data_IF_435509286572
#
_entry.id   IF_435509286572
#
_cell.length_a   1.000
_cell.length_b   1.000
_cell.length_c   1.000
_cell.angle_alpha   90.00
_cell.angle_beta   90.00
_cell.angle_gamma   90.00
#
_symmetry.space_group_name_H-M   'P 1'
#
loop_
_entity.id
_entity.type
_entity.pdbx_description
1 polymer ?
#
# COMPACT_ATOMS: atom_id res chain seq x y z
N UNK A 1 -19.97 -21.54 3.49
CA UNK A 1 -18.46 -21.67 4.41
C UNK A 1 -18.22 -19.97 4.43
N UNK A 2 -17.83 -19.14 5.64
CA UNK A 2 -17.73 -17.94 6.20
C UNK A 2 -16.56 -17.77 5.52
N UNK A 3 -15.96 -16.34 4.54
CA UNK A 3 -15.02 -16.02 4.16
C UNK A 3 -14.89 -15.00 5.67
N UNK A 4 -13.22 -15.33 5.89
CA UNK A 4 -12.67 -14.43 6.21
C UNK A 4 -11.99 -13.50 5.52
N UNK A 5 -12.17 -12.61 5.59
CA UNK A 5 -11.96 -11.06 4.10
C UNK A 5 -10.75 -10.42 5.24
N UNK A 6 -10.50 -11.01 6.93
CA UNK A 6 -9.51 -10.37 7.69
C UNK A 6 -8.52 -10.76 6.89
N UNK A 7 -7.41 -10.73 5.64
CA UNK A 7 -6.08 -11.26 5.76
C UNK A 7 -5.72 -9.86 4.58
N UNK A 8 -6.16 -8.63 5.44
CA UNK A 8 -5.62 -7.30 4.92
C UNK A 8 -4.37 -7.07 6.00
N UNK A 9 -3.11 -7.68 4.58
CA UNK A 9 -1.70 -7.52 4.98
C UNK A 9 -1.48 -6.22 5.18
N UNK A 10 -1.44 -5.93 6.45
CA UNK A 10 -1.19 -4.12 6.78
C UNK A 10 0.41 -4.24 6.66
N UNK A 11 0.78 -3.11 5.99
CA UNK A 11 2.10 -2.81 5.54
C UNK A 11 2.43 -1.82 6.42
N UNK A 12 2.96 -2.56 7.58
CA UNK A 12 3.46 -2.02 8.64
C UNK A 12 4.87 -1.60 8.71
N UNK A 13 5.61 -1.75 7.71
CA UNK A 13 7.23 -1.37 7.73
C UNK A 13 7.18 0.39 6.93
N UNK A 14 6.69 0.83 6.59
CA UNK A 14 6.77 2.26 6.27
C UNK A 14 6.70 3.55 7.13
N UNK A 15 6.60 3.25 8.45
CA UNK A 15 6.72 4.36 9.19
C UNK A 15 7.66 5.18 9.71
N UNK A 16 8.64 4.56 9.14
CA UNK A 16 10.35 5.03 9.69
C UNK A 16 10.81 5.42 7.91
N UNK A 17 11.24 6.54 7.56
CA UNK A 17 12.42 6.75 7.17
C UNK A 17 13.48 5.72 7.75
N UNK A 18 14.03 4.42 6.41
CA UNK A 18 15.23 3.96 7.09
C UNK A 18 16.38 4.67 7.48
N UNK A 19 16.07 5.02 8.63
CA UNK A 19 17.38 5.18 9.38
C UNK A 19 18.31 4.01 10.08
N UNK A 20 17.37 2.71 10.12
CA UNK A 20 18.24 1.76 10.80
C UNK A 20 18.30 0.66 10.41
N UNK A 21 19.26 0.48 9.54
CA UNK A 21 19.83 -0.37 8.73
C UNK A 21 21.04 -0.71 9.46
N UNK A 22 21.62 -1.97 9.47
CA UNK A 22 22.85 -1.98 10.11
C UNK A 22 23.72 -1.98 8.73
N UNK A 23 24.72 -1.52 8.83
CA UNK A 23 25.99 -1.79 8.04
C UNK A 23 26.51 -2.73 8.56
N UNK A 24 26.39 -3.81 7.31
CA UNK A 24 27.14 -5.33 7.62
C UNK A 24 28.34 -5.57 6.89
N UNK A 25 28.85 -4.34 6.29
CA UNK A 25 29.79 -5.03 5.32
C UNK A 25 29.88 -3.40 4.54
N UNK A 26 31.22 -2.60 4.44
CA UNK A 26 31.44 -1.50 3.65
C UNK A 26 32.92 -1.38 3.38
N UNK A 27 33.20 -2.12 2.19
CA UNK A 27 34.56 -2.09 2.03
C UNK A 27 34.36 -2.14 0.77
N UNK A 28 36.00 -1.65 -0.14
CA UNK A 28 35.93 -1.90 -1.76
C UNK A 28 35.11 -1.53 -2.25
N UNK A 29 34.44 0.01 -2.37
CA UNK A 29 33.18 0.62 -2.89
C UNK A 29 31.98 0.26 -3.11
N UNK A 30 31.68 -0.88 -2.05
CA UNK A 30 30.67 -2.04 -1.96
C UNK A 30 30.47 -1.35 -0.66
N UNK A 31 28.45 -1.23 -0.31
CA UNK A 31 28.04 -1.20 1.15
C UNK A 31 26.93 -2.87 0.96
N UNK A 32 26.54 -3.12 2.41
CA UNK A 32 25.67 -3.80 2.46
C UNK A 32 25.01 -3.39 3.30
N UNK A 33 23.69 -3.43 3.71
CA UNK A 33 22.71 -3.04 4.82
C UNK A 33 21.91 -4.06 4.99
N UNK A 34 22.15 -4.71 6.34
CA UNK A 34 20.94 -5.68 6.49
C UNK A 34 19.74 -4.67 7.88
N UNK A 35 18.88 -4.65 7.51
CA UNK A 35 17.81 -4.02 8.11
C UNK A 35 15.90 -5.13 8.42
N UNK A 36 15.84 -4.59 9.08
CA UNK A 36 14.34 -5.30 9.93
C UNK A 36 13.68 -5.15 10.88
N UNK A 37 12.75 -5.96 11.19
CA UNK A 37 11.57 -5.62 12.59
C UNK A 37 11.02 -7.11 12.36
N UNK A 38 10.93 -6.92 14.00
CA UNK A 38 10.27 -8.00 14.68
C UNK A 38 8.92 -7.30 15.35
N UNK A 39 7.24 -6.68 14.60
CA UNK A 39 6.41 -6.95 14.78
C UNK A 39 5.39 -7.59 15.94
N UNK A 40 4.99 -7.83 16.78
CA UNK A 40 4.05 -8.39 17.79
C UNK A 40 3.16 -7.43 18.04
N UNK A 41 1.87 -7.75 17.15
CA UNK A 41 0.48 -6.97 17.33
C UNK A 41 -0.93 -7.63 17.43
N UNK A 42 -1.59 -7.12 18.23
CA UNK A 42 -3.19 -7.88 18.36
C UNK A 42 -3.98 -6.57 18.42
N UNK A 43 -5.25 -6.73 17.21
CA UNK A 43 -6.29 -6.39 17.08
C UNK A 43 -7.48 -6.79 17.76
N UNK A 44 -8.39 -5.98 18.24
CA UNK A 44 -9.17 -6.21 19.10
C UNK A 44 -10.55 -5.24 18.40
N UNK A 45 -12.06 -6.08 18.07
CA UNK A 45 -12.85 -5.51 17.90
C UNK A 45 -13.86 -5.92 18.35
N UNK A 46 -15.09 -5.44 18.78
CA UNK A 46 -16.82 -5.39 19.03
C UNK A 46 -17.00 -6.75 18.49
N UNK A 47 -17.87 -8.00 18.99
CA UNK A 47 -18.16 -9.17 18.47
C UNK A 47 -19.25 -8.90 17.83
N UNK A 48 -20.23 -8.21 17.24
CA UNK A 48 -20.90 -8.50 16.28
C UNK A 48 -21.30 -10.16 15.41
N UNK A 49 -20.22 -10.57 15.25
CA UNK A 49 -20.45 -11.91 14.47
C UNK A 49 -19.95 -12.87 15.59
N UNK A 50 -20.20 -13.98 15.43
CA UNK A 50 -19.98 -15.20 15.96
C UNK A 50 -18.62 -15.59 15.50
N UNK A 51 -17.99 -15.40 13.96
CA UNK A 51 -16.86 -15.54 13.17
C UNK A 51 -15.39 -15.01 13.14
N UNK A 52 -15.13 -13.71 13.86
CA UNK A 52 -14.50 -12.80 13.82
C UNK A 52 -13.58 -13.45 15.04
N UNK A 53 -12.14 -13.74 14.95
CA UNK A 53 -11.18 -13.62 16.04
C UNK A 53 -10.59 -12.82 16.18
N UNK A 54 -9.69 -11.91 17.32
CA UNK A 54 -8.97 -11.33 17.09
C UNK A 54 -8.01 -11.44 16.36
N UNK A 55 -7.62 -10.68 15.66
CA UNK A 55 -6.51 -10.65 14.51
C UNK A 55 -5.16 -10.34 15.67
N UNK A 56 -4.93 -11.35 16.00
CA UNK A 56 -3.18 -11.55 16.02
C UNK A 56 -2.14 -12.20 14.77
N UNK A 57 -1.40 -10.69 15.11
CA UNK A 57 -0.14 -10.31 13.81
C UNK A 57 1.00 -10.39 14.71
N UNK A 58 2.06 -11.60 14.64
CA UNK A 58 3.08 -11.97 14.81
C UNK A 58 4.03 -11.69 13.31
N UNK A 59 4.96 -10.80 12.94
CA UNK A 59 5.69 -10.87 11.72
C UNK A 59 7.07 -10.52 12.06
N UNK A 60 7.77 -11.39 11.18
CA UNK A 60 9.22 -10.71 10.86
C UNK A 60 9.58 -10.43 10.01
N UNK A 61 9.81 -9.15 9.65
CA UNK A 61 10.60 -9.06 8.43
C UNK A 61 11.65 -8.55 8.08
N UNK A 62 12.52 -8.85 7.22
CA UNK A 62 14.05 -8.65 6.28
C UNK A 62 14.32 -8.27 5.48
N UNK A 63 14.93 -7.53 5.17
CA UNK A 63 15.62 -6.69 4.35
C UNK A 63 17.08 -6.44 4.23
N UNK A 64 17.40 -6.45 2.88
CA UNK A 64 18.91 -6.65 2.19
C UNK A 64 19.02 -5.22 1.46
N UNK A 65 19.64 -4.26 1.33
CA UNK A 65 20.04 -2.73 0.84
C UNK A 65 21.28 -3.29 0.52
N UNK A 66 21.88 -3.28 -1.30
CA UNK A 66 23.30 -3.03 -1.57
C UNK A 66 23.52 -2.15 -2.50
N UNK A 67 24.77 -1.60 -2.34
CA UNK A 67 25.07 -0.29 -3.35
C UNK A 67 26.85 -0.84 -3.46
N UNK A 68 27.00 -0.47 -4.66
CA UNK A 68 27.99 -0.52 -5.43
C UNK A 68 28.70 0.89 -6.42
N UNK A 69 29.59 1.53 -5.74
CA UNK A 69 29.70 2.90 -6.49
C UNK A 69 30.72 1.89 -8.03
N UNK A 70 30.56 2.10 -9.12
CA UNK A 70 31.56 1.84 -10.27
C UNK A 70 32.22 2.43 -10.24
N UNK A 71 32.12 4.10 -10.35
CA UNK A 71 32.55 5.64 -11.02
C UNK A 71 31.94 6.18 -10.16
N UNK A 72 33.13 7.61 -10.53
CA UNK A 72 32.46 8.71 -9.80
C UNK A 72 31.00 9.66 -10.20
N UNK A 73 30.40 8.77 -11.01
CA UNK A 73 29.28 9.04 -12.09
C UNK A 73 28.23 8.05 -11.63
N UNK A 74 28.23 6.82 -12.03
CA UNK A 74 27.62 5.49 -12.19
C UNK A 74 27.79 4.61 -10.57
N UNK A 75 26.86 4.50 -9.96
CA UNK A 75 26.50 3.37 -8.83
C UNK A 75 25.13 2.36 -9.24
N UNK A 76 25.32 1.31 -8.71
CA UNK A 76 24.42 0.31 -8.79
C UNK A 76 23.92 0.11 -7.41
N UNK A 77 22.46 -0.50 -7.42
CA UNK A 77 22.08 -0.56 -6.13
C UNK A 77 21.19 -1.85 -6.61
N UNK A 78 20.65 -2.35 -5.08
CA UNK A 78 19.54 -3.23 -5.38
C UNK A 78 18.99 -3.75 -3.75
N UNK A 79 18.08 -4.12 -3.66
CA UNK A 79 17.14 -4.34 -2.52
C UNK A 79 16.19 -5.46 -2.73
N UNK A 80 16.07 -6.25 -1.58
CA UNK A 80 15.49 -7.43 -1.06
C UNK A 80 14.46 -7.53 0.11
N UNK A 81 13.27 -7.39 0.63
CA UNK A 81 12.69 -7.46 1.38
C UNK A 81 11.72 -8.46 1.41
N UNK A 82 11.63 -9.40 2.60
CA UNK A 82 10.75 -10.85 2.87
C UNK A 82 9.86 -10.15 4.31
N UNK A 83 8.84 -11.19 4.27
CA UNK A 83 8.30 -11.05 5.19
C UNK A 83 7.87 -12.75 6.11
N UNK A 84 7.81 -12.90 7.23
CA UNK A 84 7.64 -14.05 7.67
C UNK A 84 6.52 -14.06 9.04
N UNK A 85 5.19 -14.57 8.73
CA UNK A 85 4.06 -14.77 9.65
C UNK A 85 4.56 -15.74 10.58
N UNK A 86 4.85 -15.77 12.11
CA UNK A 86 5.29 -16.14 13.10
C UNK A 86 4.40 -16.35 14.00
N UNK A 87 2.90 -15.97 14.30
CA UNK A 87 1.57 -16.80 14.82
C UNK A 87 1.30 -17.77 14.52
N UNK A 88 1.43 -18.32 13.87
CA UNK A 88 1.00 -19.88 13.26
C UNK A 88 1.73 -21.18 13.96
N UNK A 89 1.04 -22.01 14.15
CA UNK A 89 1.62 -23.63 14.63
C UNK A 89 2.60 -23.80 13.60
N UNK A 90 3.61 -24.63 14.29
CA UNK A 90 4.63 -25.23 12.87
C UNK A 90 4.07 -26.02 11.93
N UNK A 91 2.89 -27.07 12.42
CA UNK A 91 2.07 -27.53 11.64
C UNK A 91 1.31 -26.88 10.28
N UNK A 92 1.19 -25.91 10.10
CA UNK A 92 0.80 -24.78 9.59
C UNK A 92 1.49 -23.66 8.72
N UNK A 93 2.98 -23.84 8.24
CA UNK A 93 3.83 -23.18 7.87
C UNK A 93 2.96 -21.79 7.14
N UNK A 94 3.34 -20.94 7.37
CA UNK A 94 3.27 -19.79 6.20
C UNK A 94 4.02 -19.48 5.08
N UNK A 95 4.17 -19.32 3.62
CA UNK A 95 4.83 -18.98 2.77
C UNK A 95 5.75 -17.26 2.99
N UNK A 96 6.64 -17.60 3.01
CA UNK A 96 7.46 -16.35 3.34
C UNK A 96 6.71 -15.45 2.34
N UNK A 97 6.58 -13.97 2.39
CA UNK A 97 6.21 -12.84 1.45
C UNK A 97 6.85 -11.94 1.20
N UNK A 98 7.30 -11.93 -0.12
CA UNK A 98 8.78 -11.04 -0.91
C UNK A 98 7.72 -9.46 -1.36
N UNK A 99 8.14 -8.53 -0.42
CA UNK A 99 7.80 -7.34 -0.65
C UNK A 99 8.18 -6.45 -1.41
N UNK A 100 9.48 -6.59 -1.78
CA UNK A 100 10.76 -5.52 -2.57
C UNK A 100 12.02 -6.85 -2.78
N UNK A 101 12.04 -6.39 -4.14
CA UNK A 101 12.95 -6.90 -4.94
C UNK A 101 13.39 -6.94 -6.07
N UNK A 102 14.52 -5.93 -6.59
CA UNK A 102 15.04 -5.14 -7.46
C UNK A 102 16.46 -5.03 -7.39
N UNK A 103 17.03 -4.48 -8.62
CA UNK A 103 18.21 -4.15 -9.29
C UNK A 103 18.13 -2.62 -9.55
N UNK A 104 18.94 -1.64 -9.68
CA UNK A 104 18.86 -0.59 -10.54
C UNK A 104 20.42 0.30 -10.16
N UNK A 105 20.14 1.49 -11.54
CA UNK A 105 21.50 1.64 -11.86
C UNK A 105 21.26 3.45 -11.12
N UNK A 106 22.16 4.04 -10.95
CA UNK A 106 22.48 5.25 -10.54
C UNK A 106 23.19 6.23 -11.19
N UNK A 107 22.77 6.93 -11.67
CA UNK A 107 23.81 8.05 -12.85
C UNK A 107 23.83 8.90 -12.20
N UNK A 108 24.85 9.82 -11.46
CA UNK A 108 23.99 11.52 -10.42
C UNK A 108 22.79 10.92 -9.88
N UNK A 109 22.14 12.05 -10.14
CA UNK A 109 20.27 12.50 -9.53
C UNK A 109 19.53 11.54 -10.32
N UNK A 110 20.14 10.92 -11.43
CA UNK A 110 18.89 9.78 -12.32
C UNK A 110 19.20 9.04 -11.60
N UNK A 111 18.25 7.60 -11.87
CA UNK A 111 18.13 6.28 -11.50
C UNK A 111 17.38 5.45 -12.45
N UNK A 112 17.39 4.22 -13.00
CA UNK A 112 16.76 3.62 -13.27
C UNK A 112 16.59 1.99 -12.80
N UNK A 113 15.33 1.48 -12.15
CA UNK A 113 15.36 0.73 -11.45
C UNK A 113 14.13 -0.57 -12.23
N UNK A 114 14.48 -1.78 -11.66
CA UNK A 114 13.81 -2.81 -12.67
C UNK A 114 13.25 -4.05 -11.69
N UNK A 115 12.28 -4.39 -11.45
CA UNK A 115 11.70 -5.56 -10.72
C UNK A 115 10.20 -5.59 -9.78
N UNK A 116 10.28 -6.19 -8.50
CA UNK A 116 9.18 -5.95 -7.61
C UNK A 116 9.51 -4.58 -6.95
N UNK A 117 8.90 -3.85 -6.96
CA UNK A 117 8.77 -2.61 -6.19
C UNK A 117 7.54 -1.52 -5.92
N UNK A 118 7.22 -0.55 -5.45
CA UNK A 118 6.72 0.18 -5.21
C UNK A 118 5.90 0.95 -6.32
N UNK A 119 5.04 0.66 -6.87
CA UNK A 119 4.13 1.87 -8.08
C UNK A 119 3.88 2.86 -7.85
N UNK A 120 4.11 3.87 -9.02
CA UNK A 120 4.38 5.42 -8.92
C UNK A 120 3.09 6.16 -8.20
N UNK A 121 1.85 5.66 -7.89
CA UNK A 121 0.63 6.46 -7.10
C UNK A 121 1.34 6.80 -5.58
N UNK A 122 1.95 5.30 -5.50
CA UNK A 122 2.50 5.13 -4.06
C UNK A 122 3.05 6.38 -3.62
N UNK A 123 4.07 7.11 -4.17
CA UNK A 123 4.71 8.18 -4.37
C UNK A 123 3.99 9.09 -3.46
N UNK A 124 2.60 9.72 -3.51
CA UNK A 124 2.14 10.33 -3.45
C UNK A 124 1.46 9.72 -2.07
N UNK A 125 0.54 8.41 -2.13
CA UNK A 125 -0.25 7.85 -0.79
C UNK A 125 0.55 7.82 0.26
N UNK A 126 2.18 7.46 -0.37
CA UNK A 126 2.71 7.35 0.73
C UNK A 126 2.63 8.39 2.40
N UNK A 127 2.36 9.43 1.94
CA UNK A 127 2.37 10.50 2.79
C UNK A 127 1.35 10.65 4.01
N UNK A 128 0.30 10.02 3.84
CA UNK A 128 -0.56 9.21 4.43
C UNK A 128 -0.82 7.86 5.36
N UNK A 129 0.31 6.88 4.44
CA UNK A 129 0.84 5.80 5.23
C UNK A 129 1.92 5.75 6.10
N UNK A 130 1.25 6.50 7.33
CA UNK A 130 2.42 6.91 8.33
C UNK A 130 1.66 6.48 10.05
N UNK A 131 -0.15 6.22 9.64
CA UNK A 131 -0.42 6.10 11.26
C UNK A 131 -0.25 4.83 11.87
N UNK A 132 0.28 4.50 13.29
CA UNK A 132 0.78 3.33 13.91
C UNK A 132 0.53 2.13 13.66
N UNK A 133 -0.95 1.93 14.02
CA UNK A 133 -1.76 0.70 13.30
C UNK A 133 -2.97 0.58 12.58
N UNK A 134 -3.60 -0.11 12.02
CA UNK A 134 -5.10 -0.26 11.53
C UNK A 134 -4.86 0.70 9.70
N UNK A 135 -3.72 1.01 9.37
CA UNK A 135 -3.86 1.42 8.17
C UNK A 135 -4.43 0.27 6.96
N UNK A 136 -5.66 0.08 7.21
CA UNK A 136 -6.70 -0.49 6.03
C UNK A 136 -7.20 0.60 5.05
N UNK A 137 -7.01 1.36 4.58
CA UNK A 137 -7.06 2.00 3.31
C UNK A 137 -7.50 1.82 1.94
N UNK A 138 -7.97 1.97 0.94
CA UNK A 138 -8.89 1.58 0.20
C UNK A 138 -7.78 1.00 -0.78
N UNK A 139 -6.64 1.15 -0.61
CA UNK A 139 -6.02 1.27 -1.87
C UNK A 139 -4.74 0.56 -1.57
N UNK A 140 -4.79 -0.08 -0.73
CA UNK A 140 -3.84 -1.08 0.20
C UNK A 140 -3.66 -2.52 0.01
N UNK A 141 -3.99 -3.07 -1.30
CA UNK A 141 -3.97 -4.13 -2.19
C UNK A 141 -2.89 -4.05 -3.10
N UNK A 142 -1.81 -4.71 -2.56
CA UNK A 142 -0.36 -5.26 -3.45
C UNK A 142 -0.68 -5.46 -4.51
N UNK A 143 -0.23 -5.65 -5.70
CA UNK A 143 -0.08 -5.98 -6.67
C UNK A 143 -1.67 -5.63 -7.64
N UNK A 144 -2.36 -4.71 -7.01
CA UNK A 144 -3.09 -3.59 -7.47
C UNK A 144 -2.52 -2.65 -8.87
N UNK A 145 -1.99 -3.11 -9.77
CA UNK A 145 -1.62 -1.79 -10.81
C UNK A 145 -0.09 -1.33 -10.07
N UNK A 146 -0.22 0.43 -10.08
CA UNK A 146 0.40 0.83 -9.53
C UNK A 146 0.43 1.31 -8.10
N UNK A 147 -0.35 0.78 -7.45
CA UNK A 147 -0.76 1.37 -6.53
C UNK A 147 0.06 1.54 -4.96
N UNK A 148 0.59 0.36 -5.00
CA UNK A 148 1.33 -0.28 -4.08
C UNK A 148 2.44 -1.48 -4.17
N UNK A 149 2.89 -2.03 -3.64
CA UNK A 149 3.81 -3.06 -3.94
C UNK A 149 3.42 -3.68 -5.36
N UNK A 150 4.19 -3.87 -6.39
CA UNK A 150 3.80 -4.70 -7.85
C UNK A 150 4.79 -5.41 -8.38
N UNK A 151 4.67 -5.99 -9.39
CA UNK A 151 5.49 -6.67 -10.48
C UNK A 151 5.70 -6.22 -11.33
N UNK A 152 6.99 -6.59 -12.41
CA UNK A 152 7.67 -5.96 -13.72
C UNK A 152 7.70 -4.09 -13.75
N UNK A 153 8.40 -3.66 -12.93
CA UNK A 153 7.87 -2.69 -13.22
C UNK A 153 9.15 -1.66 -13.49
N UNK A 154 9.59 -0.98 -14.20
CA UNK A 154 10.85 0.10 -14.88
C UNK A 154 10.39 1.10 -14.38
N UNK A 155 11.33 1.60 -13.03
CA UNK A 155 11.33 2.93 -12.57
C UNK A 155 11.87 3.47 -12.95
N UNK A 156 12.34 5.01 -13.85
CA UNK A 156 13.32 5.78 -13.76
C UNK A 156 12.68 6.98 -12.89
N UNK A 157 14.05 7.52 -12.32
CA UNK A 157 13.42 8.77 -11.38
C UNK A 157 14.43 9.32 -11.38
N UNK A 158 14.06 11.16 -11.29
CA UNK A 158 15.14 12.00 -11.40
C UNK A 158 14.76 13.15 -10.07
N UNK A 159 16.07 13.52 -9.70
CA UNK A 159 16.02 14.67 -8.35
C UNK A 159 16.93 15.82 -8.87
N UNK A 160 15.80 17.26 -8.60
CA UNK A 160 16.10 18.26 -8.83
C UNK A 160 15.86 18.69 -10.42
N UNK A 161 15.03 17.87 -10.99
CA UNK A 161 14.85 17.84 -12.70
C UNK A 161 15.91 18.27 -13.32
N UNK A 162 16.60 17.16 -13.28
CA UNK A 162 17.99 17.54 -14.29
C UNK A 162 19.61 18.33 -13.71
N UNK A 163 18.95 18.93 -12.49
CA UNK A 163 19.46 20.00 -12.25
C UNK A 163 19.13 21.75 -12.14
N UNK A 164 17.47 21.31 -12.96
CA UNK A 164 17.44 22.81 -13.46
C UNK A 164 16.33 23.50 -12.30
N UNK A 165 15.97 22.78 -11.54
CA UNK A 165 15.13 22.87 -10.25
C UNK A 165 15.42 22.38 -9.34
N UNK A 166 15.93 22.82 -8.21
CA UNK A 166 16.33 22.39 -6.86
C UNK A 166 14.63 21.84 -6.05
N UNK A 167 14.96 20.44 -5.63
CA UNK A 167 13.63 20.16 -4.75
C UNK A 167 12.24 19.32 -5.87
N UNK A 168 12.75 19.99 -7.09
CA UNK A 168 11.81 19.59 -7.85
C UNK A 168 12.49 17.96 -8.68
N UNK A 169 11.01 16.96 -7.90
CA UNK A 169 11.82 15.11 -8.32
C UNK A 169 10.66 15.37 -9.20
N UNK A 170 11.12 13.93 -10.42
CA UNK A 170 10.22 13.52 -11.55
C UNK A 170 10.44 11.86 -11.52
N UNK A 171 9.10 11.27 -11.59
CA UNK A 171 9.17 9.85 -12.12
C UNK A 171 8.38 9.08 -13.33
N UNK A 172 9.59 8.40 -14.02
CA UNK A 172 8.42 7.80 -14.73
C UNK A 172 8.49 6.51 -14.76
N UNK A 173 7.06 5.69 -14.87
CA UNK A 173 6.89 4.07 -14.35
C UNK A 173 6.22 3.41 -15.93
N UNK A 174 6.73 2.23 -15.58
CA UNK A 174 6.23 1.06 -16.74
C UNK A 174 5.83 0.38 -16.20
N UNK A 175 5.19 -0.28 -16.07
CA UNK A 175 4.75 -2.14 -15.87
C UNK A 175 3.86 -3.28 -16.96
N UNK A 176 5.17 -3.69 -16.78
CA UNK A 176 4.69 -4.74 -18.09
C UNK A 176 3.12 -5.75 -17.73
N UNK A 177 2.82 -6.58 -18.64
CA UNK A 177 1.69 -7.56 -18.24
C UNK A 177 2.01 -8.14 -17.11
N UNK A 178 0.94 -8.55 -16.63
CA UNK A 178 0.98 -9.49 -15.41
C UNK A 178 -0.03 -11.00 -15.40
N UNK A 179 0.17 -12.23 -15.83
CA UNK A 179 -0.99 -12.96 -15.96
C UNK A 179 -0.48 -13.97 -14.92
N UNK A 180 -0.77 -13.17 -13.28
CA UNK A 180 -1.13 -13.82 -11.71
C UNK A 180 -2.74 -14.62 -11.68
N UNK A 181 -3.10 -14.27 -10.21
CA UNK A 181 -4.39 -14.61 -10.65
C UNK A 181 -5.66 -13.36 -10.78
N UNK A 182 -6.61 -13.65 -11.06
CA UNK A 182 -7.77 -13.24 -11.50
C UNK A 182 -7.25 -11.32 -10.87
N UNK A 183 -7.46 -11.37 -9.67
CA UNK A 183 -7.11 -10.53 -8.72
C UNK A 183 -5.87 -9.19 -8.54
N UNK A 184 -4.65 -10.47 -9.26
CA UNK A 184 -3.09 -9.70 -9.48
C UNK A 184 -2.91 -9.29 -10.30
N UNK A 185 -4.00 -9.97 -11.73
CA UNK A 185 -3.65 -9.93 -13.20
C UNK A 185 -3.40 -7.80 -13.01
N UNK A 186 -2.76 -7.34 -14.39
CA UNK A 186 -2.84 -6.33 -14.91
C UNK A 186 -2.16 -6.52 -16.19
N UNK A 187 -2.47 -5.43 -17.32
CA UNK A 187 -2.09 -5.37 -18.76
C UNK A 187 -1.01 -4.57 -18.02
N UNK A 188 -0.08 -4.10 -19.35
CA UNK A 188 0.43 -3.05 -19.76
C UNK A 188 -0.16 -1.65 -19.03
N UNK A 189 1.21 -1.05 -18.68
CA UNK A 189 0.69 0.04 -18.26
C UNK A 189 1.97 1.22 -18.07
N UNK A 190 1.63 2.53 -18.18
CA UNK A 190 2.43 3.11 -17.68
C UNK A 190 2.15 4.60 -16.32
N UNK A 191 3.12 5.29 -15.65
CA UNK A 191 2.37 6.14 -14.57
C UNK A 191 3.81 7.35 -14.54
N UNK A 192 3.74 8.22 -13.84
CA UNK A 192 4.61 9.64 -13.68
C UNK A 192 3.82 10.05 -12.14
N UNK A 193 5.01 10.73 -11.44
CA UNK A 193 4.83 11.53 -10.77
C UNK A 193 6.21 12.62 -10.57
N UNK A 194 5.27 13.81 -9.69
CA UNK A 194 5.97 14.99 -9.67
C UNK A 194 6.08 15.89 -8.45
N UNK A 195 7.07 15.74 -7.71
CA UNK A 195 7.20 15.91 -6.27
C UNK A 195 8.21 17.36 -6.13
N UNK A 196 7.40 18.68 -5.66
CA UNK A 196 8.30 19.74 -5.24
C UNK A 196 8.68 20.15 -3.62
N UNK A 197 9.55 19.86 -3.70
CA UNK A 197 10.01 20.18 -2.04
C UNK A 197 9.87 21.94 -1.44
N UNK A 198 9.35 23.18 -1.07
CA UNK A 198 9.40 24.35 -0.89
C UNK A 198 10.35 24.45 0.17
N UNK A 199 11.37 24.00 0.84
CA UNK A 199 11.84 24.04 1.81
C UNK A 199 11.42 24.92 2.83
N UNK A 200 10.17 25.29 3.23
CA UNK A 200 9.54 25.39 4.52
C UNK A 200 9.57 24.43 4.91
N UNK A 201 9.43 23.26 5.04
CA UNK A 201 8.93 21.82 5.30
C UNK A 201 7.47 21.40 4.59
N UNK A 202 7.13 22.13 3.54
CA UNK A 202 6.18 21.84 2.75
C UNK A 202 6.75 20.97 1.80
N UNK A 203 5.73 19.73 1.08
CA UNK A 203 6.26 19.24 -0.08
C UNK A 203 4.64 19.44 -0.53
N UNK A 204 4.39 19.00 -2.14
CA UNK A 204 3.18 19.27 -2.71
C UNK A 204 3.93 17.86 -3.84
N UNK A 205 2.84 16.97 -4.12
CA UNK A 205 3.28 15.90 -4.81
C UNK A 205 1.88 15.13 -5.74
N UNK A 206 2.05 15.11 -6.68
CA UNK A 206 1.02 14.47 -7.76
C UNK A 206 0.91 12.99 -8.50
N UNK A 207 0.47 12.36 -8.46
CA UNK A 207 1.16 11.42 -9.35
C UNK A 207 -0.11 10.73 -10.05
N UNK A 208 -0.03 9.97 -11.10
CA UNK A 208 -1.00 9.66 -12.07
C UNK A 208 -0.16 8.13 -12.87
N UNK A 209 -1.10 7.25 -13.07
CA UNK A 209 -0.93 5.92 -13.64
C UNK A 209 -2.20 5.78 -15.18
N UNK A 210 -2.12 4.61 -15.62
CA UNK A 210 -2.92 4.36 -16.53
C UNK A 210 -2.28 2.78 -17.06
N UNK A 211 -3.66 1.94 -17.13
CA UNK A 211 -3.21 0.67 -17.44
C UNK A 211 -3.81 -0.58 -18.50
N UNK A 212 -3.38 -0.96 -19.15
CA UNK A 212 -5.05 -1.68 -19.67
C UNK A 212 -5.73 -2.98 -18.56
N UNK A 213 -6.84 -2.93 -18.34
CA UNK A 213 -7.05 -4.01 -17.44
C UNK A 213 -7.28 -4.99 -18.36
N UNK A 214 -7.29 -6.25 -17.92
CA UNK A 214 -7.68 -7.74 -18.44
C UNK A 214 -8.45 -7.56 -18.76
N UNK A 215 -9.39 -8.76 -19.86
CA UNK A 215 -10.94 -8.73 -20.00
C UNK A 215 -11.27 -9.80 -19.39
N UNK A 216 -11.97 -9.53 -18.07
CA UNK A 216 -13.47 -9.47 -17.18
C UNK A 216 -13.28 -9.23 -16.20
N UNK A 217 -13.39 -7.36 -16.29
CA UNK A 217 -13.86 -6.89 -15.17
C UNK A 217 -14.92 -6.85 -14.17
N UNK A 218 -15.89 -7.52 -15.02
CA UNK A 218 -17.50 -7.65 -14.29
C UNK A 218 -17.60 -8.83 -13.72
N UNK A 219 -16.84 -10.05 -13.48
CA UNK A 219 -17.19 -11.42 -13.05
C UNK A 219 -15.61 -12.50 -12.91
N UNK A 220 -14.94 -11.91 -11.55
CA UNK A 220 -14.25 -12.31 -11.13
C UNK A 220 -15.34 -13.64 -10.07
N UNK A 221 -15.62 -14.37 -10.89
CA UNK A 221 -16.15 -15.59 -10.16
C UNK A 221 -15.05 -16.44 -9.30
N UNK A 222 -15.66 -16.31 -8.38
CA UNK A 222 -14.81 -17.25 -7.25
C UNK A 222 -15.00 -18.65 -7.02
N UNK A 223 -16.10 -19.05 -7.77
CA UNK A 223 -15.93 -21.10 -8.06
C UNK A 223 -15.00 -21.47 -8.64
N UNK A 224 -14.21 -22.47 -7.85
CA UNK A 224 -13.46 -23.24 -8.34
C UNK A 224 -12.28 -22.78 -9.16
N UNK A 225 -11.00 -22.42 -9.03
CA UNK A 225 -9.76 -22.27 -9.32
C UNK A 225 -8.50 -22.80 -8.45
N UNK A 226 -8.88 -23.83 -7.20
CA UNK A 226 -7.76 -24.42 -6.91
C UNK A 226 -7.53 -25.41 -8.00
N UNK A 227 -8.42 -26.05 -8.38
CA UNK A 227 -8.34 -27.22 -9.57
C UNK A 227 -9.16 -26.76 -10.24
N UNK A 228 -8.84 -26.39 -11.51
CA UNK A 228 -9.30 -26.60 -12.35
C UNK A 228 -8.86 -26.60 -13.94
N UNK A 229 -7.92 -27.79 -14.55
CA UNK A 229 -7.40 -27.80 -15.75
C UNK A 229 -8.48 -27.84 -16.55
N UNK A 230 -8.42 -27.60 -17.77
CA UNK A 230 -9.60 -27.61 -18.47
C UNK A 230 -10.91 -27.23 -18.11
N UNK A 231 -11.56 -25.83 -19.08
CA UNK A 231 -12.42 -26.05 -19.24
C UNK A 231 -12.14 -24.42 -20.56
N UNK A 232 -12.02 -25.12 -21.85
CA UNK A 232 -12.43 -23.94 -23.22
C UNK A 232 -13.40 -23.78 -23.56
N UNK A 233 -14.22 -22.33 -22.37
CA UNK A 233 -15.52 -21.89 -22.88
C UNK A 233 -15.36 -20.89 -23.97
N UNK A 234 -15.97 -20.62 -24.93
CA UNK A 234 -15.32 -19.86 -26.14
C UNK A 234 -15.60 -18.70 -25.62
N UNK A 235 -14.74 -17.73 -24.95
CA UNK A 235 -14.76 -16.32 -24.41
C UNK A 235 -15.05 -15.85 -25.70
N UNK A 236 -16.46 -14.97 -26.09
CA UNK A 236 -16.14 -13.57 -26.97
C UNK A 236 -15.43 -13.09 -26.58
N UNK A 237 -14.12 -12.64 -27.44
CA UNK A 237 -13.41 -11.79 -27.60
C UNK A 237 -13.36 -10.47 -27.28
N UNK A 238 -14.44 -9.88 -26.30
CA UNK A 238 -14.69 -8.13 -26.43
C UNK A 238 -13.48 -7.74 -26.39
N UNK A 239 -13.37 -7.04 -27.27
CA UNK A 239 -11.84 -6.74 -28.09
C UNK A 239 -11.83 -5.35 -27.27
N UNK A 240 -12.56 -5.02 -26.40
CA UNK A 240 -12.96 -3.58 -25.21
C UNK A 240 -11.86 -3.60 -24.40
N UNK A 241 -10.58 -3.61 -24.40
CA UNK A 241 -9.75 -3.69 -22.97
C UNK A 241 -10.23 -2.61 -22.24
N UNK A 242 -10.50 -2.69 -21.46
CA UNK A 242 -10.99 -1.26 -20.43
C UNK A 242 -9.58 -0.50 -19.80
N UNK A 243 -9.25 0.55 -19.86
CA UNK A 243 -8.15 1.30 -18.97
C UNK A 243 -8.76 1.21 -17.47
N UNK A 244 -7.84 1.16 -16.67
CA UNK A 244 -7.76 1.33 -15.48
C UNK A 244 -6.55 2.66 -14.79
N UNK A 245 -7.12 3.72 -14.64
CA UNK A 245 -6.60 4.62 -14.29
C UNK A 245 -6.36 4.93 -12.96
N UNK A 246 -5.78 6.08 -12.60
CA UNK A 246 -6.06 6.82 -11.36
C UNK A 246 -4.74 8.28 -10.88
N UNK A 247 -5.39 9.33 -10.39
CA UNK A 247 -4.54 10.49 -10.00
C UNK A 247 -4.43 10.55 -8.10
N UNK A 248 -3.60 11.04 -7.90
CA UNK A 248 -3.70 11.38 -6.41
C UNK A 248 -2.51 12.42 -7.01
N UNK A 249 -3.23 13.29 -5.38
CA UNK A 249 -2.10 14.82 -5.44
C UNK A 249 -1.98 14.99 -3.64
N UNK A 250 -1.23 15.21 -3.60
CA UNK A 250 -0.69 15.01 -1.78
C UNK A 250 -0.27 16.48 -1.18
N UNK A 251 -0.13 16.80 -0.20
CA UNK A 251 0.36 18.04 0.28
C UNK A 251 1.09 17.39 1.58
N UNK A 252 2.03 17.58 2.06
CA UNK A 252 2.41 17.21 3.23
C UNK A 252 3.27 18.81 4.19
N UNK A 253 3.32 18.85 5.57
CA UNK A 253 4.24 19.19 6.31
C UNK A 253 4.82 18.67 7.13
N UNK A 254 6.22 18.89 6.93
CA UNK A 254 7.20 18.00 8.26
C UNK A 254 8.10 18.48 8.60
N UNK A 255 7.54 19.29 9.69
CA UNK A 255 8.96 20.36 10.39
C UNK A 255 8.40 20.76 11.69
N UNK A 256 9.56 20.87 12.44
CA UNK A 256 9.01 21.45 13.91
C UNK A 256 8.18 20.32 15.05
N UNK A 257 8.66 18.79 14.82
CA UNK A 257 8.17 17.85 15.47
C UNK A 257 6.15 17.93 15.35
N UNK A 258 6.09 18.32 13.67
CA UNK A 258 4.76 18.15 13.19
C UNK A 258 5.01 17.34 12.02
N UNK A 259 3.68 16.51 11.91
CA UNK A 259 3.76 16.10 10.52
C UNK A 259 2.16 16.19 10.84
N UNK A 260 2.11 16.77 9.31
CA UNK A 260 0.58 16.85 8.57
C UNK A 260 0.84 16.90 7.07
N UNK A 261 -0.24 15.99 7.12
CA UNK A 261 -0.83 15.67 5.30
C UNK A 261 -1.99 15.53 5.26
N UNK A 262 -2.23 15.25 4.02
CA UNK A 262 -3.30 15.07 3.45
C UNK A 262 -3.08 14.61 1.42
N UNK A 263 -4.04 13.74 1.41
CA UNK A 263 -4.05 12.60 0.05
C UNK A 263 -5.31 13.41 -0.85
N UNK A 264 -5.46 13.28 -1.88
CA UNK A 264 -7.24 13.42 -2.77
C UNK A 264 -6.37 12.19 -3.69
N UNK A 265 -7.55 11.83 -4.15
CA UNK A 265 -7.06 10.72 -5.48
C UNK A 265 -8.65 10.12 -5.58
N UNK A 266 -8.34 10.19 -6.70
CA UNK A 266 -9.70 9.43 -7.86
C UNK A 266 -8.97 8.10 -8.59
N UNK A 267 -9.58 7.23 -8.73
CA UNK A 267 -9.75 6.20 -9.44
C UNK A 267 -10.86 5.39 -10.47
N UNK A 268 -10.63 5.03 -11.70
CA UNK A 268 -11.68 4.47 -12.80
C UNK A 268 -11.03 3.03 -12.91
N UNK A 269 -12.14 1.71 -12.66
CA UNK A 269 -11.94 0.78 -12.81
C UNK A 269 -10.63 -0.06 -11.81
N UNK A 270 -10.24 0.70 -10.94
CA UNK A 270 -9.04 0.07 -10.24
C UNK A 270 -9.58 -0.55 -9.23
N UNK A 271 -10.35 0.39 -8.24
CA UNK A 271 -10.57 -0.46 -6.60
C UNK A 271 -11.48 -1.19 -6.87
N UNK A 272 -10.79 -2.70 -6.12
CA UNK A 272 -11.51 -3.77 -6.18
C UNK A 272 -12.67 -3.91 -4.77
N UNK A 273 -14.01 -4.23 -5.27
CA UNK A 273 -14.95 -4.66 -3.77
C UNK A 273 -15.44 -5.69 -3.84
N UNK A 274 -16.57 -6.35 -3.27
CA UNK A 274 -16.62 -7.68 -2.93
C UNK A 274 -18.46 -7.16 -3.28
N UNK A 275 -19.01 -7.77 -4.13
CA UNK A 275 -20.81 -7.65 -3.81
C UNK A 275 -21.19 -9.47 -4.41
N UNK A 276 -22.25 -9.76 -3.66
CA UNK A 276 -22.74 -11.09 -3.86
C UNK A 276 -21.95 -12.00 -4.28
N UNK A 277 -20.76 -12.70 -3.56
CA UNK A 277 -19.71 -12.99 -3.36
C UNK A 277 -18.86 -13.09 -4.84
N UNK A 278 -19.10 -12.00 -5.63
CA UNK A 278 -18.05 -11.93 -6.81
C UNK A 278 -17.18 -10.75 -6.94
N UNK A 279 -16.12 -10.90 -7.25
CA UNK A 279 -15.11 -9.90 -6.98
C UNK A 279 -15.37 -8.98 -7.99
N UNK A 280 -15.63 -7.53 -7.81
CA UNK A 280 -16.19 -6.60 -9.00
C UNK A 280 -14.74 -5.30 -9.22
N UNK A 281 -14.75 -4.57 -10.06
CA UNK A 281 -13.87 -3.27 -9.94
C UNK A 281 -14.89 -1.84 -10.26
N UNK A 282 -14.80 -1.10 -8.54
CA UNK A 282 -15.35 -0.32 -9.17
C UNK A 282 -15.10 1.25 -10.11
N UNK A 283 -16.16 1.25 -10.92
CA UNK A 283 -15.94 2.19 -12.20
C UNK A 283 -15.52 3.13 -11.40
N UNK A 284 -15.56 3.90 -10.45
CA UNK A 284 -15.36 5.18 -10.24
C UNK A 284 -15.37 5.52 -8.60
N UNK A 285 -13.47 5.83 -8.24
CA UNK A 285 -13.97 5.85 -6.77
C UNK A 285 -13.04 7.74 -6.45
N UNK A 286 -13.51 8.35 -5.43
CA UNK A 286 -12.72 9.47 -5.07
C UNK A 286 -12.28 9.18 -3.13
N UNK A 287 -11.39 9.47 -3.14
CA UNK A 287 -10.99 9.42 -1.75
C UNK A 287 -10.02 10.56 -1.50
N UNK A 288 -10.77 11.26 -0.03
CA UNK A 288 -9.84 12.45 1.04
C UNK A 288 -9.14 11.17 2.02
N UNK A 289 -8.11 11.38 2.56
CA UNK A 289 -7.20 11.31 3.56
C UNK A 289 -6.24 12.20 4.07
N UNK A 290 -6.48 12.71 5.67
CA UNK A 290 -5.87 13.36 6.36
C UNK A 290 -5.16 12.78 7.20
N UNK A 291 -3.76 12.99 7.40
CA UNK A 291 -3.19 12.60 8.78
C UNK A 291 -2.24 13.27 9.43
N UNK A 292 -2.40 14.11 10.60
CA UNK A 292 -1.83 14.74 12.16
C UNK A 292 -1.16 13.71 12.90
N UNK A 293 0.37 14.00 13.31
CA UNK A 293 1.05 13.78 14.06
C UNK A 293 1.94 14.88 14.77
N UNK A 294 2.18 14.61 15.97
CA UNK A 294 3.00 15.28 16.94
C UNK A 294 3.89 14.75 17.99
N UNK A 295 5.26 15.16 17.56
CA UNK A 295 5.96 14.07 18.52
C UNK A 295 6.91 14.56 19.88
N UNK A 296 6.44 14.59 20.71
CA UNK A 296 6.41 15.58 22.17
C UNK A 296 8.32 15.28 22.40
N UNK A 297 9.08 15.79 23.22
CA UNK A 297 10.20 15.75 23.53
C UNK A 297 10.34 14.33 24.37
N UNK A 298 9.19 13.77 24.96
CA UNK A 298 9.16 12.64 25.91
C UNK A 298 9.85 11.33 24.63
N UNK A 299 9.39 11.05 23.71
CA UNK A 299 9.30 10.35 22.24
C UNK A 299 7.82 9.77 22.31
N UNK A 300 6.92 10.38 22.86
CA UNK A 300 5.67 9.85 22.69
C UNK A 300 5.43 10.96 21.27
N UNK A 301 4.42 10.18 20.31
CA UNK A 301 3.89 10.65 19.23
C UNK A 301 2.30 10.26 18.88
N UNK A 302 1.61 11.63 19.00
CA UNK A 302 0.19 11.10 19.59
C UNK A 302 -0.05 11.64 17.36
N UNK A 303 -1.04 10.79 17.12
CA UNK A 303 -1.72 10.67 16.00
C UNK A 303 -3.46 10.67 15.64
N UNK A 304 -3.98 11.09 14.93
CA UNK A 304 -4.80 11.35 14.25
C UNK A 304 -4.90 11.79 12.36
N UNK A 305 -5.70 10.92 12.83
CA UNK A 305 -6.51 10.68 10.68
C UNK A 305 -7.74 10.22 10.38
N UNK A 306 -7.76 10.54 9.31
CA UNK A 306 -9.43 10.77 9.16
C UNK A 306 -9.58 9.91 7.12
N UNK A 307 -10.13 8.89 7.17
CA UNK A 307 -9.88 8.52 5.68
C UNK A 307 -11.57 8.12 5.37
N UNK A 308 -11.72 8.96 4.23
CA UNK A 308 -13.48 8.66 3.46
C UNK A 308 -13.01 7.87 1.74
N UNK A 309 -13.47 7.07 1.20
CA UNK A 309 -13.60 6.83 0.23
C UNK A 309 -14.86 6.23 -0.23
N UNK A 310 -15.44 7.11 -1.62
CA UNK A 310 -16.80 6.68 -1.97
C UNK A 310 -16.99 6.30 -3.87
N UNK A 311 -17.30 5.08 -3.50
CA UNK A 311 -17.50 4.57 -4.86
C UNK A 311 -18.82 5.25 -5.58
N UNK A 312 -18.33 5.63 -6.93
CA UNK A 312 -19.58 6.16 -7.70
C UNK A 312 -20.45 5.14 -8.81
N UNK A 313 -21.10 4.90 -9.03
CA UNK A 313 -21.94 4.18 -10.62
C UNK A 313 -21.14 2.58 -10.11
N UNK A 314 -21.48 1.90 -8.63
CA UNK A 314 -21.18 0.35 -8.49
C UNK A 314 -22.58 0.12 -9.14
N UNK A 315 -22.12 -0.91 -9.69
CA UNK A 315 -23.56 -1.80 -10.44
C UNK A 315 -23.89 -2.57 -9.71
N UNK A 316 -25.42 -2.59 -9.61
CA UNK A 316 -26.26 -3.25 -8.59
C UNK A 316 -26.20 -4.63 -8.71
N UNK A 317 -25.57 -5.61 -7.35
CA UNK A 317 -26.50 -6.33 -7.62
C UNK A 317 -27.72 -6.13 -7.44
N UNK A 318 -29.21 -7.16 -7.65
CA UNK A 318 -30.20 -6.95 -8.30
C UNK A 318 -31.27 -6.11 -7.68
N UNK A 319 -30.95 -5.61 -6.35
CA UNK A 319 -31.61 -4.94 -5.09
C UNK A 319 -31.02 -3.78 -4.62
N UNK A 320 -30.05 -3.13 -5.63
CA UNK A 320 -29.33 -1.62 -5.21
C UNK A 320 -29.41 -0.62 -5.91
N UNK A 321 -30.17 0.68 -5.25
CA UNK A 321 -30.41 1.94 -6.54
C UNK A 321 -28.49 2.18 -6.73
N UNK A 322 -28.25 2.53 -8.10
CA UNK A 322 -27.45 3.25 -8.83
C UNK A 322 -26.89 4.53 -8.15
N UNK A 323 -25.56 4.59 -7.25
CA UNK A 323 -25.72 5.75 -6.17
C UNK A 323 -24.25 5.91 -5.98
N UNK A 324 -24.01 6.70 -5.12
CA UNK A 324 -22.85 7.19 -4.15
C UNK A 324 -22.49 6.35 -3.22
N UNK A 325 -22.02 5.44 -3.07
CA UNK A 325 -21.51 4.57 -1.49
C UNK A 325 -20.08 5.11 -1.26
N UNK A 326 -20.43 5.20 0.26
CA UNK A 326 -19.05 4.93 1.17
C UNK A 326 -18.45 3.51 1.10
N UNK A 327 -17.00 3.55 0.77
CA UNK A 327 -16.54 2.19 0.61
C UNK A 327 -15.69 1.90 1.90
N UNK A 328 -15.55 3.10 2.38
CA UNK A 328 -14.39 3.44 3.44
C UNK A 328 -14.90 4.78 4.03
N UNK A 329 -14.85 4.45 5.76
CA UNK A 329 -14.98 5.69 6.27
C UNK A 329 -14.72 5.83 7.93
N UNK A 330 -13.77 6.45 7.83
CA UNK A 330 -13.56 5.74 9.57
C UNK A 330 -12.22 7.20 9.94
N UNK A 331 -11.94 7.36 11.51
CA UNK A 331 -11.42 8.26 12.06
C UNK A 331 -10.32 7.31 13.40
N UNK A 332 -9.24 7.47 12.69
CA UNK A 332 -7.84 7.02 13.86
C UNK A 332 -7.69 7.91 14.74
N UNK A 333 -7.47 7.02 16.09
CA UNK A 333 -6.79 7.85 17.05
C UNK A 333 -5.86 6.73 17.93
N UNK A 334 -4.60 7.30 17.89
CA UNK A 334 -3.55 6.47 17.98
C UNK A 334 -2.51 7.50 19.18
N UNK A 335 -1.36 6.40 19.26
CA UNK A 335 0.30 7.26 20.12
C UNK A 335 0.76 5.66 19.87
N UNK A 336 2.14 6.50 20.04
CA UNK A 336 3.23 5.49 20.26
C UNK A 336 4.17 6.02 21.09
N UNK A 337 5.15 5.07 21.56
CA UNK A 337 6.12 5.26 22.33
C UNK A 337 7.32 4.87 22.12
N UNK A 338 8.49 5.43 21.65
CA UNK A 338 9.89 5.09 21.00
C UNK A 338 10.72 5.23 22.40
N UNK A 339 10.66 4.03 22.64
CA UNK A 339 12.08 3.45 24.28
C UNK A 339 13.07 3.88 24.04
N UNK A 340 14.02 3.79 22.28
CA UNK A 340 15.13 4.34 21.74
C UNK A 340 14.56 3.93 20.25
N UNK A 341 16.04 4.04 19.33
CA UNK A 341 16.23 3.98 17.87
C UNK A 341 14.94 2.25 17.62
N UNK A 342 15.07 1.33 18.64
CA UNK A 342 15.29 0.15 17.93
C UNK A 342 13.65 -0.44 18.79
N UNK A 343 12.97 0.16 19.52
CA UNK A 343 11.68 -0.14 20.07
C UNK A 343 10.45 1.09 19.94
N UNK A 344 9.82 0.42 19.78
CA UNK A 344 8.60 1.53 19.35
C UNK A 344 7.36 0.31 20.25
N UNK A 345 6.52 1.11 20.77
CA UNK A 345 5.11 0.02 21.65
C UNK A 345 4.07 1.14 20.81
N UNK A 346 2.77 0.91 20.38
CA UNK A 346 1.92 1.83 19.94
C UNK A 346 0.62 1.44 20.44
N UNK A 347 -0.57 2.19 20.18
CA UNK A 347 -1.76 1.57 20.74
C UNK A 347 -2.81 3.01 19.45
N UNK A 348 -3.56 2.26 18.81
CA UNK A 348 -4.48 3.14 17.79
C UNK A 348 -6.00 2.49 17.73
N UNK A 349 -6.77 3.33 17.62
CA UNK A 349 -8.10 3.08 18.12
C UNK A 349 -8.94 3.56 16.76
N UNK A 350 -9.25 2.30 15.79
CA UNK A 350 -10.12 3.18 14.53
C UNK A 350 -11.98 3.41 14.55
N UNK A 351 -12.18 4.39 14.91
CA UNK A 351 -13.71 4.82 14.70
C UNK A 351 -14.43 4.42 13.47
N UNK A 352 -14.91 3.55 13.05
CA UNK A 352 -15.91 3.39 11.85
C UNK A 352 -16.65 4.01 11.89
N UNK A 353 -17.19 4.70 10.99
CA UNK A 353 -17.92 6.17 10.67
C UNK A 353 -19.14 5.74 9.55
N UNK A 354 -18.89 4.23 9.00
CA UNK A 354 -20.10 3.62 8.11
C UNK A 354 -21.17 3.44 8.90
N UNK A 355 -22.41 4.08 8.04
CA UNK A 355 -23.81 3.57 8.39
C UNK A 355 -24.09 2.13 7.82
N UNK A 356 -24.27 1.08 8.52
CA UNK A 356 -25.17 0.03 8.30
C UNK A 356 -26.09 0.06 7.39
N UNK A 357 -25.75 0.43 6.05
CA UNK A 357 -26.68 0.30 4.84
C UNK A 357 -26.94 -1.23 4.46
N UNK A 358 -27.68 -1.82 3.60
CA UNK A 358 -28.00 -2.92 3.38
C UNK A 358 -27.04 -3.41 2.49
N UNK A 359 -26.17 -1.85 1.59
CA UNK A 359 -25.18 -2.66 1.16
C UNK A 359 -24.19 -2.53 0.94
N UNK A 360 -23.41 -2.34 2.56
CA UNK A 360 -22.25 -2.27 3.40
C UNK A 360 -22.26 -4.02 4.00
N UNK A 361 -23.61 -4.56 4.46
CA UNK A 361 -24.15 -5.44 4.61
C UNK A 361 -23.35 -6.64 3.79
N UNK A 362 -24.55 -6.49 2.57
CA UNK A 362 -24.20 -7.41 1.15
C UNK A 362 -22.81 -7.13 0.33
N UNK A 363 -21.89 -6.37 0.88
CA UNK A 363 -20.64 -6.62 0.38
C UNK A 363 -19.49 -6.56 1.14
N UNK A 364 -20.01 -7.18 2.39
CA UNK A 364 -19.04 -7.70 3.26
C UNK A 364 -17.85 -6.21 4.02
N UNK A 365 -18.37 -4.97 3.90
CA UNK A 365 -17.72 -4.32 4.10
C UNK A 365 -17.22 -4.21 5.97
N UNK A 366 -16.12 -4.05 6.30
CA UNK A 366 -16.06 -4.05 7.72
C UNK A 366 -16.33 -2.44 8.65
N UNK A 367 -17.38 -3.00 9.20
CA UNK A 367 -18.14 -1.62 9.98
C UNK A 367 -18.01 -1.42 11.31
N UNK A 368 -17.29 -2.13 11.78
CA UNK A 368 -16.67 -2.23 13.32
C UNK A 368 -15.93 -1.49 13.50
N UNK A 369 -15.67 -0.82 15.18
CA UNK A 369 -14.92 -0.21 15.45
C UNK A 369 -13.64 -1.22 16.09
N UNK A 370 -12.57 -0.54 15.91
CA UNK A 370 -11.19 -1.86 16.04
C UNK A 370 -9.76 -1.46 16.95
N UNK A 371 -9.58 -1.47 17.78
CA UNK A 371 -8.65 -1.17 18.89
C UNK A 371 -7.32 -2.12 18.77
N UNK A 372 -6.34 -1.63 18.19
CA UNK A 372 -4.84 -1.95 18.08
C UNK A 372 -3.48 -2.18 18.95
N UNK A 373 -3.02 -2.58 19.41
CA UNK A 373 -1.42 -2.32 20.09
C UNK A 373 -0.41 -3.61 19.49
N UNK A 374 0.49 -3.18 19.70
CA UNK A 374 1.93 -3.95 19.89
C UNK A 374 3.33 -3.06 19.79
N UNK A 375 4.20 -4.14 19.55
CA UNK A 375 5.47 -3.48 20.24
C UNK A 375 6.07 -3.97 18.89
N UNK A 376 6.93 -3.30 18.28
CA UNK A 376 7.95 -3.71 17.01
C UNK A 376 9.67 -3.32 17.37
N UNK A 377 9.96 -4.23 17.03
CA UNK A 377 11.57 -3.84 17.34
C UNK A 377 12.14 -4.00 16.28
N UNK A 378 13.22 -3.22 15.89
CA UNK A 378 13.91 -3.05 14.52
C UNK A 378 15.29 -3.02 15.03
N UNK A 379 16.38 -3.60 13.96
CA UNK A 379 17.52 -3.71 13.43
C UNK A 379 18.09 -3.33 11.97
#
# INVERSE_FOLDING_TARGET
MKFNILKILIPFLLLFNIVYANEIYNKNNQTLDLYGNLNVNNIFFKKNVKSIKNDEKYNFDLGLKGTTIINNYLKAFGQFEYTIQINKPESNPHYPIIHLGFLGLQFYDMSISYGRNYGILYDTISYIDKFPILNEGIYYFNDNFMFGRANNLTTYRNKNFFGLIDGLNIALQYQGNNNFSKIEQNGEGWGSSIEYNLGCGINIIGSYFSSYSNPNPNKLLFHNSFFSKKNKQEKKKSNNKKMSNAYALGIKYNKKNIYLSTVFSETNNSIRYVANDDLLLANKTKSLEILGQYTFNNNIKASISYLQSQGYNIPPGDDYPSGRIDLAKYLNIGTSYSFGKNLLAYLGYKINLLNNTDYVVSAYIPNNNMIGCGLTYYF
#
